data_IF_616533630013
#
_entry.id   IF_616533630013
#
_cell.length_a   1.000
_cell.length_b   1.000
_cell.length_c   1.000
_cell.angle_alpha   90.00
_cell.angle_beta   90.00
_cell.angle_gamma   90.00
#
_symmetry.space_group_name_H-M   'P 1'
#
loop_
_entity.id
_entity.type
_entity.pdbx_description
1 polymer ?
#
# COMPACT_ATOMS: atom_id res chain seq x y z
N UNK A 1 31.50 -2.18 -7.69
CA UNK A 1 31.43 -1.30 -6.23
C UNK A 1 30.52 -2.31 -5.64
N UNK A 2 30.35 -2.64 -4.52
CA UNK A 2 29.30 -3.39 -3.64
C UNK A 2 27.58 -2.43 -3.67
N UNK A 3 26.96 -2.87 -3.82
CA UNK A 3 25.40 -2.31 -3.79
C UNK A 3 25.18 -1.43 -2.68
N UNK A 4 25.15 -0.27 -2.87
CA UNK A 4 24.67 -0.07 -1.20
C UNK A 4 23.53 -0.35 -0.39
N UNK A 5 23.19 -0.69 0.64
CA UNK A 5 22.64 -1.04 1.17
C UNK A 5 21.11 0.51 1.82
N UNK A 6 20.12 -0.01 1.71
CA UNK A 6 18.99 1.03 1.90
C UNK A 6 18.08 0.40 3.29
N UNK A 7 18.03 1.47 3.70
CA UNK A 7 17.54 1.62 5.25
C UNK A 7 16.30 2.41 5.09
N UNK A 8 15.10 1.83 5.94
CA UNK A 8 13.86 2.32 6.55
C UNK A 8 14.74 3.37 7.51
N UNK A 9 14.09 4.52 8.36
CA UNK A 9 14.24 5.70 8.88
C UNK A 9 13.35 6.08 9.42
N UNK A 10 12.62 6.32 8.51
CA UNK A 10 11.34 7.08 8.98
C UNK A 10 9.79 6.06 8.47
N UNK A 11 8.75 6.51 9.23
CA UNK A 11 7.10 5.69 9.05
C UNK A 11 6.11 7.24 9.43
N UNK A 12 5.41 7.10 8.28
CA UNK A 12 4.10 8.32 8.39
C UNK A 12 2.94 7.41 7.62
N UNK A 13 1.71 7.46 8.64
CA UNK A 13 0.74 6.78 7.80
C UNK A 13 -0.50 7.39 8.13
N UNK A 14 -2.02 7.31 7.25
CA UNK A 14 -3.15 7.03 7.71
C UNK A 14 -3.44 5.64 7.07
N UNK A 15 -4.06 4.77 7.54
CA UNK A 15 -5.35 4.00 7.77
C UNK A 15 -6.60 3.87 8.09
N UNK A 16 -7.40 3.15 7.91
CA UNK A 16 -8.36 2.63 8.77
C UNK A 16 -8.62 2.50 9.86
N UNK A 17 -7.64 1.72 10.54
CA UNK A 17 -6.90 1.04 11.91
C UNK A 17 -6.32 1.64 12.65
N UNK A 18 -5.69 2.83 12.21
CA UNK A 18 -4.87 4.13 13.05
C UNK A 18 -4.21 4.41 12.04
N UNK A 19 -3.19 5.89 12.29
CA UNK A 19 -2.52 6.61 11.74
C UNK A 19 -1.31 7.01 12.65
N UNK A 20 -0.94 6.16 12.75
CA UNK A 20 0.23 5.95 13.40
C UNK A 20 0.94 4.18 13.61
N UNK A 21 2.44 3.96 13.57
CA UNK A 21 2.62 2.82 14.07
C UNK A 21 1.95 1.41 15.08
N UNK A 22 2.26 2.84 16.05
CA UNK A 22 1.55 1.87 17.54
C UNK A 22 0.28 1.65 17.40
N UNK A 23 -0.70 2.45 16.50
CA UNK A 23 -1.79 2.25 16.97
C UNK A 23 -2.43 1.41 15.91
N UNK A 24 -1.66 0.89 14.60
CA UNK A 24 -1.99 -0.38 13.36
C UNK A 24 -1.53 -1.13 14.19
N UNK A 25 -0.40 -1.25 14.45
CA UNK A 25 0.16 -2.34 15.07
C UNK A 25 -0.65 -3.26 16.27
N UNK A 26 -1.38 -2.24 17.33
CA UNK A 26 -2.40 -2.56 18.72
C UNK A 26 -2.96 -3.36 17.37
N UNK A 27 -4.04 -2.49 16.35
CA UNK A 27 -5.02 -2.77 15.83
C UNK A 27 -4.55 -4.45 14.98
N UNK A 28 -3.64 -4.76 14.86
CA UNK A 28 -3.41 -6.10 13.95
C UNK A 28 -3.35 -6.84 15.08
N UNK A 29 -2.73 -6.81 16.21
CA UNK A 29 -2.33 -7.77 17.30
C UNK A 29 -4.07 -8.16 17.91
N UNK A 30 -4.96 -7.02 18.28
CA UNK A 30 -5.90 -7.02 18.47
C UNK A 30 -7.06 -8.13 17.78
N UNK A 31 -6.73 -7.87 16.40
CA UNK A 31 -7.10 -8.50 15.42
C UNK A 31 -8.69 -7.55 14.79
N UNK A 32 -8.72 -6.36 15.15
CA UNK A 32 -9.11 -4.99 14.63
C UNK A 32 -9.54 -4.46 13.15
N UNK A 33 -10.60 -4.05 13.16
CA UNK A 33 -10.59 -3.77 11.81
C UNK A 33 -11.34 -2.56 11.48
N UNK A 34 -11.24 -1.71 10.15
CA UNK A 34 -11.90 -0.70 9.94
C UNK A 34 -13.05 -0.64 8.66
N UNK A 35 -13.30 -1.45 8.60
CA UNK A 35 -14.32 -2.05 7.72
C UNK A 35 -15.82 -1.30 8.03
N UNK A 36 -16.37 -0.51 7.33
CA UNK A 36 -17.44 -0.15 7.62
C UNK A 36 -18.51 -0.22 6.78
N UNK A 37 -20.26 0.17 6.77
CA UNK A 37 -21.06 0.13 5.77
C UNK A 37 -21.36 1.31 5.44
N UNK A 38 -21.16 1.91 4.17
CA UNK A 38 -21.97 3.18 3.70
C UNK A 38 -22.80 3.36 3.23
N UNK A 39 -23.77 3.66 3.95
CA UNK A 39 -24.93 3.99 3.38
C UNK A 39 -25.85 4.63 2.25
N UNK A 40 -25.08 5.49 1.98
CA UNK A 40 -25.33 6.80 0.95
C UNK A 40 -24.58 5.90 -0.20
N UNK A 41 -24.44 4.70 -0.36
CA UNK A 41 -24.00 4.27 -1.68
C UNK A 41 -25.15 3.21 -2.17
N UNK A 42 -26.03 3.22 -1.19
CA UNK A 42 -27.37 2.73 -1.31
C UNK A 42 -28.38 3.49 -2.57
N UNK A 43 -27.92 4.74 -2.49
CA UNK A 43 -28.31 5.86 -2.99
C UNK A 43 -27.50 5.74 -4.79
N UNK A 44 -26.98 5.07 -4.60
CA UNK A 44 -26.13 5.18 -6.20
C UNK A 44 -26.82 3.97 -7.09
N UNK A 45 -27.23 4.00 -8.39
CA UNK A 45 -28.41 3.47 -8.41
C UNK A 45 -27.48 1.93 -9.70
N UNK A 46 -27.66 0.91 -9.11
CA UNK A 46 -26.87 -0.20 -9.88
C UNK A 46 -25.35 -0.93 -8.64
N UNK A 47 -25.39 0.33 -7.79
CA UNK A 47 -24.04 -0.32 -7.14
C UNK A 47 -24.30 -0.93 -6.03
N UNK A 48 -23.98 -2.39 -5.85
CA UNK A 48 -24.04 -3.60 -4.83
C UNK A 48 -23.60 -3.07 -3.78
N UNK A 49 -22.56 -3.37 -3.95
CA UNK A 49 -21.29 -2.98 -2.48
C UNK A 49 -21.90 -1.76 -1.84
N UNK A 50 -21.71 -2.22 -0.47
CA UNK A 50 -22.13 -0.77 0.50
C UNK A 50 -20.64 -1.00 1.28
N UNK A 51 -19.84 -1.50 1.25
CA UNK A 51 -18.79 -1.59 2.73
C UNK A 51 -17.48 -1.15 1.80
N UNK A 52 -16.75 -0.32 2.49
CA UNK A 52 -15.77 0.30 2.42
C UNK A 52 -14.69 0.52 4.01
N UNK A 53 -13.93 0.65 4.01
CA UNK A 53 -12.88 1.12 4.94
C UNK A 53 -11.79 2.66 5.11
N UNK A 54 -12.00 3.62 5.17
CA UNK A 54 -12.36 4.67 5.75
C UNK A 54 -11.59 5.15 6.84
N UNK A 55 -10.35 5.88 6.46
CA UNK A 55 -9.41 6.76 7.37
C UNK A 55 -9.91 7.82 7.92
N UNK A 56 -10.50 7.77 8.90
CA UNK A 56 -11.12 8.94 9.46
C UNK A 56 -10.50 9.64 10.51
N UNK A 57 -10.57 10.95 10.85
CA UNK A 57 -10.27 11.77 11.75
C UNK A 57 -8.77 12.21 11.47
N UNK A 58 -8.27 12.36 10.21
CA UNK A 58 -7.07 12.83 9.95
C UNK A 58 -7.11 14.66 9.49
N UNK A 59 -6.48 15.29 10.58
CA UNK A 59 -6.56 17.34 10.82
C UNK A 59 -5.90 17.46 9.59
N UNK A 60 -7.11 17.56 8.79
CA UNK A 60 -6.81 18.56 7.44
C UNK A 60 -7.39 19.75 7.90
N UNK A 61 -7.79 19.85 9.03
CA UNK A 61 -8.26 21.64 9.32
C UNK A 61 -6.86 22.49 9.68
N UNK A 62 -5.62 21.50 10.47
CA UNK A 62 -4.37 22.70 10.56
C UNK A 62 -3.42 22.82 9.10
N UNK A 63 -4.03 22.67 7.91
CA UNK A 63 -3.01 22.76 6.80
C UNK A 63 -3.83 24.29 6.00
N UNK A 64 -2.31 25.48 5.89
CA UNK A 64 -2.85 26.56 5.79
C UNK A 64 -3.43 26.65 4.11
N UNK A 65 -4.35 26.55 3.77
CA UNK A 65 -5.35 26.60 2.79
C UNK A 65 -4.35 27.44 1.61
N UNK A 66 -3.58 28.66 1.51
CA UNK A 66 -3.01 28.77 0.31
C UNK A 66 -1.85 27.49 0.02
N UNK A 67 -1.23 26.49 0.96
CA UNK A 67 -0.53 26.03 0.86
C UNK A 67 -0.85 24.65 -0.29
N UNK A 68 -2.33 24.35 0.37
CA UNK A 68 -3.09 23.03 0.10
C UNK A 68 -4.09 23.06 -0.99
N UNK A 69 -4.43 24.52 -1.77
CA UNK A 69 -5.46 25.02 -2.75
C UNK A 69 -5.25 23.73 -4.23
N UNK A 70 -3.81 23.27 -4.29
CA UNK A 70 -4.07 22.32 -5.62
C UNK A 70 -4.00 20.99 -4.75
N UNK A 71 -4.66 20.49 -3.66
CA UNK A 71 -4.48 19.23 -3.12
C UNK A 71 -5.93 19.11 -3.23
N UNK A 72 -6.47 17.42 -3.44
CA UNK A 72 -7.37 16.70 -3.18
C UNK A 72 -6.93 15.82 -2.43
N UNK A 73 -8.17 14.75 -1.47
CA UNK A 73 -8.32 14.62 -0.43
C UNK A 73 -6.85 13.22 -0.68
N UNK A 74 -6.68 13.03 -1.91
CA UNK A 74 -5.68 11.49 -1.93
C UNK A 74 -4.47 12.28 -1.46
N UNK A 75 -4.21 14.06 -2.18
CA UNK A 75 -2.79 14.54 -1.64
C UNK A 75 -2.92 14.69 -0.71
N UNK A 76 -3.93 15.42 0.33
CA UNK A 76 -4.02 15.66 1.67
C UNK A 76 -3.42 14.94 2.34
N UNK A 77 -4.14 13.14 2.11
CA UNK A 77 -3.61 12.00 3.12
C UNK A 77 -2.10 12.02 2.80
N UNK A 78 -1.70 11.88 1.31
CA UNK A 78 -0.25 11.64 1.25
C UNK A 78 1.10 12.69 1.86
N UNK A 79 0.34 14.34 2.02
CA UNK A 79 0.73 15.21 3.06
C UNK A 79 0.79 14.90 4.32
N UNK A 80 -0.08 14.44 4.98
CA UNK A 80 0.03 14.07 6.47
C UNK A 80 0.75 12.64 6.73
N UNK A 81 0.66 11.87 5.88
CA UNK A 81 1.75 10.97 5.77
C UNK A 81 3.14 11.06 5.69
N UNK A 82 3.57 12.10 4.83
CA UNK A 82 5.44 12.64 4.66
C UNK A 82 5.56 13.45 5.73
N UNK A 83 4.65 14.28 6.54
CA UNK A 83 4.72 15.13 7.58
C UNK A 83 5.26 13.93 8.68
N UNK A 84 4.63 13.32 9.00
CA UNK A 84 4.56 12.53 10.03
C UNK A 84 5.82 11.60 10.04
N UNK A 85 5.88 10.76 8.24
CA UNK A 85 7.41 10.29 8.12
C UNK A 85 8.68 11.30 8.44
N UNK A 86 8.79 11.97 8.01
CA UNK A 86 9.90 13.24 8.35
C UNK A 86 9.65 13.81 9.85
N UNK A 87 8.81 13.97 10.41
CA UNK A 87 8.92 13.76 12.22
C UNK A 87 9.69 12.65 12.62
N UNK A 88 9.09 11.19 12.27
CA UNK A 88 9.57 9.97 12.80
C UNK A 88 11.43 9.96 12.80
N UNK A 89 10.96 10.18 11.57
CA UNK A 89 13.11 10.20 11.09
C UNK A 89 13.64 10.96 11.53
N UNK A 90 13.30 12.08 12.26
CA UNK A 90 13.38 13.33 12.41
C UNK A 90 14.54 14.23 11.65
N UNK A 91 14.36 13.93 10.22
CA UNK A 91 15.18 14.29 9.22
C UNK A 91 14.49 15.99 8.65
N UNK A 92 15.42 16.73 8.56
CA UNK A 92 14.92 18.55 8.25
C UNK A 92 15.33 18.62 7.07
N UNK A 93 14.13 18.34 6.01
CA UNK A 93 14.59 18.72 4.50
C UNK A 93 15.35 20.22 4.18
N UNK A 94 15.17 21.02 4.94
CA UNK A 94 15.89 22.07 4.59
C UNK A 94 17.41 22.29 5.41
N UNK A 95 17.76 20.94 5.89
CA UNK A 95 19.41 20.89 6.46
C UNK A 95 19.77 20.75 5.04
N UNK A 96 19.22 19.64 4.16
CA UNK A 96 19.45 19.04 2.91
C UNK A 96 19.90 20.07 1.88
N UNK A 97 20.92 19.75 0.90
CA UNK A 97 20.82 20.58 -0.13
C UNK A 97 19.66 19.88 -1.32
N UNK A 98 18.79 20.69 -1.92
CA UNK A 98 17.81 21.00 -2.17
C UNK A 98 17.28 19.41 -3.54
N UNK A 99 18.68 19.43 -4.00
CA UNK A 99 18.74 18.01 -4.74
C UNK A 99 18.93 16.77 -4.45
N UNK A 100 19.13 16.61 -2.76
CA UNK A 100 19.95 15.53 -2.44
C UNK A 100 18.61 14.29 -2.00
N UNK A 101 16.98 15.15 -1.68
CA UNK A 101 16.38 14.16 -1.31
C UNK A 101 15.38 14.14 -2.64
N UNK A 102 15.02 12.50 -3.06
CA UNK A 102 14.29 12.37 -4.15
C UNK A 102 12.83 12.08 -3.66
N UNK A 103 11.86 11.96 -4.44
CA UNK A 103 10.56 11.37 -4.49
C UNK A 103 9.90 10.27 -5.62
N UNK A 104 9.38 8.96 -4.49
CA UNK A 104 8.88 8.36 -5.67
C UNK A 104 7.57 8.42 -4.86
N UNK A 105 6.41 8.58 -5.51
CA UNK A 105 4.79 8.14 -5.02
C UNK A 105 3.82 8.06 -6.04
N UNK A 106 2.44 6.97 -5.56
CA UNK A 106 2.01 6.42 -6.37
C UNK A 106 0.44 6.69 -6.05
N UNK A 107 -0.50 6.54 -6.52
CA UNK A 107 -1.84 6.86 -6.34
C UNK A 107 -2.53 5.85 -7.83
N UNK A 108 -3.57 5.85 -7.86
CA UNK A 108 -4.22 4.40 -8.97
C UNK A 108 -5.21 5.89 -9.88
N UNK A 109 -5.87 6.49 -9.10
CA UNK A 109 -6.44 7.51 -9.73
C UNK A 109 -6.10 9.28 -9.47
N UNK A 110 -5.60 9.64 -8.80
CA UNK A 110 -5.71 11.22 -7.83
C UNK A 110 -6.94 11.38 -7.39
N UNK A 111 -7.17 12.58 -7.30
CA UNK A 111 -8.60 12.34 -6.99
C UNK A 111 -9.86 12.53 -7.46
N UNK A 112 -10.61 11.51 -7.39
CA UNK A 112 -11.65 10.96 -7.59
C UNK A 112 -12.83 11.79 -6.92
N UNK A 113 -13.11 12.44 -6.26
CA UNK A 113 -13.93 13.75 -5.59
C UNK A 113 -13.68 14.46 -6.27
N UNK A 114 -12.45 15.57 -6.24
CA UNK A 114 -12.05 16.50 -7.01
C UNK A 114 -12.61 16.72 -8.48
N UNK A 115 -12.09 15.30 -9.27
CA UNK A 115 -12.87 15.23 -10.79
C UNK A 115 -13.88 15.06 -11.01
N UNK A 116 -15.14 14.16 -9.88
CA UNK A 116 -16.37 14.52 -10.11
C UNK A 116 -16.55 16.05 -10.23
N UNK A 117 -16.45 16.58 -8.86
CA UNK A 117 -16.28 17.88 -8.63
C UNK A 117 -16.58 18.68 -10.04
N UNK A 118 -15.20 18.71 -10.67
CA UNK A 118 -15.03 19.54 -11.84
C UNK A 118 -15.39 18.99 -12.67
N UNK A 119 -16.09 18.12 -13.23
CA UNK A 119 -16.82 17.13 -14.31
C UNK A 119 -18.13 18.08 -14.19
N UNK A 120 -18.73 18.00 -12.89
CA UNK A 120 -20.06 18.56 -12.57
C UNK A 120 -20.76 19.94 -12.70
N UNK A 121 -19.20 20.37 -12.63
CA UNK A 121 -19.58 22.02 -12.54
C UNK A 121 -19.13 21.92 -14.16
N UNK A 122 -18.07 21.53 -15.14
CA UNK A 122 -17.78 21.85 -16.29
C UNK A 122 -19.57 21.63 -17.30
N UNK A 123 -20.67 20.76 -16.49
CA UNK A 123 -21.68 20.16 -17.79
C UNK A 123 -22.57 21.18 -17.05
N UNK A 124 -22.42 21.47 -16.20
CA UNK A 124 -24.15 22.05 -15.61
C UNK A 124 -23.49 24.16 -15.92
N UNK A 125 -22.59 24.82 -15.87
CA UNK A 125 -22.40 25.41 -16.24
C UNK A 125 -20.61 26.31 -17.09
N UNK A 126 -20.25 25.13 -17.97
CA UNK A 126 -19.06 25.47 -18.84
C UNK A 126 -17.67 25.52 -17.54
N UNK A 127 -17.03 26.62 -18.34
CA UNK A 127 -15.73 26.94 -17.53
C UNK A 127 -15.68 28.05 -16.53
N UNK A 128 -17.42 28.30 -15.92
CA UNK A 128 -17.28 29.95 -15.53
C UNK A 128 -16.91 29.00 -14.19
N UNK A 129 -16.63 29.89 -13.43
CA UNK A 129 -15.66 29.53 -11.98
C UNK A 129 -15.39 28.72 -11.57
N UNK A 130 -14.59 27.59 -12.85
CA UNK A 130 -13.76 26.75 -12.36
C UNK A 130 -12.59 27.17 -11.96
N UNK A 131 -12.24 26.75 -10.84
CA UNK A 131 -10.45 27.17 -10.57
C UNK A 131 -9.51 26.73 -11.70
N UNK A 132 -8.76 27.65 -11.93
CA UNK A 132 -7.16 26.92 -12.92
C UNK A 132 -6.29 25.71 -12.47
N UNK A 133 -6.43 25.90 -10.89
CA UNK A 133 -5.99 24.82 -10.20
C UNK A 133 -6.88 23.17 -10.47
N UNK A 134 -7.62 23.37 -10.79
CA UNK A 134 -8.83 22.15 -10.66
C UNK A 134 -8.20 20.71 -10.94
N UNK A 135 -7.70 20.74 -12.21
CA UNK A 135 -6.62 20.07 -12.80
C UNK A 135 -5.74 19.36 -11.77
N UNK A 136 -4.54 20.26 -11.10
CA UNK A 136 -3.54 19.50 -10.06
C UNK A 136 -4.38 18.74 -8.80
N UNK A 137 -5.61 18.34 -8.69
CA UNK A 137 -6.05 18.38 -7.88
C UNK A 137 -6.28 17.01 -8.10
N UNK A 138 -6.78 16.35 -9.38
CA UNK A 138 -7.19 15.06 -10.04
C UNK A 138 -5.93 14.50 -11.07
N UNK A 139 -5.65 15.58 -11.33
CA UNK A 139 -4.30 14.33 -12.52
C UNK A 139 -3.58 13.25 -11.68
N UNK A 140 -3.19 12.20 -12.33
CA UNK A 140 -2.79 10.78 -12.11
C UNK A 140 -1.39 10.76 -11.11
N UNK A 141 -0.49 12.26 -11.34
CA UNK A 141 0.65 12.37 -10.48
C UNK A 141 0.39 13.42 -9.62
N UNK A 142 -1.21 13.85 -9.37
CA UNK A 142 -1.39 14.60 -8.20
C UNK A 142 -0.64 14.38 -6.98
N UNK A 143 -0.41 13.35 -5.87
CA UNK A 143 0.35 13.37 -4.77
C UNK A 143 1.87 13.61 -5.10
N UNK A 144 2.52 13.28 -6.20
CA UNK A 144 3.99 14.06 -6.09
C UNK A 144 4.28 15.25 -6.29
N UNK A 145 3.42 15.68 -7.56
CA UNK A 145 3.86 17.11 -7.74
C UNK A 145 3.45 17.95 -6.45
N UNK A 146 2.41 17.84 -5.68
CA UNK A 146 2.08 18.44 -4.42
C UNK A 146 2.78 18.03 -3.16
N UNK A 147 3.30 17.07 -3.65
CA UNK A 147 4.63 16.89 -2.29
C UNK A 147 5.85 17.80 -2.95
N UNK A 148 6.24 17.44 -3.76
CA UNK A 148 7.37 18.05 -4.30
C UNK A 148 7.62 19.38 -4.00
N UNK A 149 5.74 20.36 -4.30
CA UNK A 149 5.71 21.58 -3.60
C UNK A 149 5.80 22.05 -2.63
N UNK A 150 5.37 21.23 -1.66
CA UNK A 150 4.85 20.99 -0.11
C UNK A 150 5.83 21.44 0.32
N UNK A 151 7.00 20.15 0.14
CA UNK A 151 7.95 19.96 0.86
C UNK A 151 9.59 20.76 0.44
N UNK A 152 9.07 21.37 -0.66
CA UNK A 152 10.37 22.36 -2.08
C UNK A 152 11.40 21.28 -2.36
N UNK A 153 10.83 19.94 -2.37
CA UNK A 153 12.00 18.68 -3.20
C UNK A 153 11.96 19.22 -4.67
N UNK A 154 13.58 19.18 -4.57
CA UNK A 154 14.15 18.98 -6.22
C UNK A 154 14.86 18.30 -6.65
N UNK A 155 15.18 17.13 -5.92
CA UNK A 155 16.05 15.84 -6.33
C UNK A 155 14.69 14.98 -7.76
N UNK A 156 14.86 13.87 -8.06
CA UNK A 156 14.30 13.54 -9.02
C UNK A 156 12.86 13.02 -8.21
N UNK A 157 11.85 13.04 -8.90
CA UNK A 157 10.88 12.76 -8.82
C UNK A 157 10.24 11.90 -9.57
N UNK A 158 9.57 10.81 -8.99
CA UNK A 158 9.46 9.14 -9.57
C UNK A 158 7.35 9.39 -9.55
N UNK A 159 6.37 9.08 -10.31
CA UNK A 159 5.22 8.66 -10.53
C UNK A 159 4.51 7.50 -10.59
N UNK A 160 4.81 6.52 -9.69
CA UNK A 160 4.03 5.33 -10.09
C UNK A 160 2.26 5.50 -9.99
N UNK A 161 1.88 5.12 -11.28
CA UNK A 161 0.63 4.76 -11.67
C UNK A 161 0.35 3.50 -11.95
N UNK A 162 0.36 2.63 -11.60
CA UNK A 162 0.12 1.08 -11.93
C UNK A 162 -0.60 0.32 -10.78
N UNK A 163 -1.93 0.73 -10.76
CA UNK A 163 -2.79 0.30 -9.64
C UNK A 163 -2.14 -0.62 -8.27
N UNK A 164 -2.85 -1.29 -7.77
CA UNK A 164 -2.26 -1.66 -6.33
C UNK A 164 -0.78 -1.60 -6.57
N UNK A 165 -0.21 -1.85 -7.54
CA UNK A 165 1.50 -2.14 -7.06
C UNK A 165 2.01 -0.27 -6.97
N UNK A 166 0.97 0.46 -7.37
CA UNK A 166 1.73 1.87 -7.02
C UNK A 166 2.35 2.33 -5.70
N UNK A 167 2.48 1.85 -4.90
CA UNK A 167 3.03 2.29 -3.58
C UNK A 167 4.02 1.01 -3.46
N UNK A 168 4.05 -0.04 -3.50
CA UNK A 168 5.01 -1.02 -3.67
C UNK A 168 5.98 -0.83 -4.84
N UNK A 169 5.86 -0.18 -6.08
CA UNK A 169 7.07 0.41 -7.00
C UNK A 169 7.25 1.57 -6.20
N UNK A 170 6.89 2.48 -6.02
CA UNK A 170 7.17 3.47 -5.35
C UNK A 170 8.55 3.07 -4.36
N UNK A 171 8.52 2.59 -3.66
CA UNK A 171 9.26 1.97 -2.34
C UNK A 171 10.73 1.29 -3.18
N UNK A 172 10.61 0.41 -4.45
CA UNK A 172 11.46 -0.24 -4.60
C UNK A 172 12.24 0.45 -5.86
N UNK A 173 11.15 1.61 -6.55
CA UNK A 173 12.05 2.61 -7.23
C UNK A 173 13.18 3.10 -6.29
N UNK A 174 12.85 3.76 -5.14
CA UNK A 174 13.32 4.72 -4.76
C UNK A 174 14.67 4.02 -3.89
N UNK A 175 14.34 2.69 -4.14
CA UNK A 175 15.31 1.72 -3.31
C UNK A 175 16.49 1.00 -4.55
N UNK A 176 16.09 1.70 -5.53
CA UNK A 176 16.98 1.28 -6.97
C UNK A 176 17.68 2.38 -6.68
N UNK A 177 16.82 3.73 -6.63
CA UNK A 177 17.44 4.85 -6.66
C UNK A 177 18.83 5.23 -6.00
N UNK A 178 18.55 4.71 -4.69
CA UNK A 178 19.57 4.48 -3.72
C UNK A 178 20.87 3.94 -3.93
N UNK A 179 20.26 2.39 -4.35
CA UNK A 179 21.11 1.51 -4.57
C UNK A 179 22.01 1.88 -5.94
N UNK A 180 21.73 2.60 -6.64
CA UNK A 180 22.83 3.33 -7.45
C UNK A 180 23.38 4.71 -7.75
N UNK A 181 23.17 5.24 -6.41
CA UNK A 181 23.75 6.02 -5.93
C UNK A 181 22.72 7.88 -6.55
N UNK A 182 21.99 7.92 -6.63
CA UNK A 182 21.57 8.88 -7.70
C UNK A 182 20.77 9.81 -6.26
N UNK A 183 20.65 9.08 -5.49
CA UNK A 183 20.02 9.58 -3.93
C UNK A 183 20.34 9.35 -2.47
N UNK A 184 20.94 9.80 -1.67
CA UNK A 184 21.14 9.14 -0.37
C UNK A 184 19.78 9.30 0.34
N UNK A 185 18.93 9.89 0.00
CA UNK A 185 17.32 9.73 0.82
C UNK A 185 15.99 9.95 -0.07
N UNK A 186 15.44 9.25 -0.23
CA UNK A 186 13.94 9.27 -1.30
C UNK A 186 13.02 8.71 0.00
N UNK A 187 11.85 10.02 -0.31
CA UNK A 187 10.51 9.54 -0.01
C UNK A 187 10.43 8.98 -0.26
N UNK A 188 9.28 7.90 -0.35
CA UNK A 188 8.66 6.81 -0.80
C UNK A 188 7.42 6.61 -0.18
N UNK A 189 6.45 6.02 -1.52
CA UNK A 189 4.53 5.73 -0.63
C UNK A 189 4.00 5.81 -1.76
N UNK A 190 2.43 5.42 -0.95
CA UNK A 190 1.28 5.21 -1.75
C UNK A 190 0.08 5.93 -1.17
N UNK A 191 -0.82 6.91 -1.77
CA UNK A 191 -2.15 6.99 -0.97
C UNK A 191 -3.19 6.47 -2.24
N UNK A 192 -4.50 6.75 -1.62
CA UNK A 192 -5.85 6.41 -2.23
C UNK A 192 -6.73 7.15 -1.53
N UNK A 193 -8.07 8.07 -2.04
CA UNK A 193 -8.84 8.66 -1.31
C UNK A 193 -10.23 7.30 -1.44
N UNK A 194 -11.20 7.38 -0.36
CA UNK A 194 -12.45 6.85 -0.87
C UNK A 194 -13.13 7.72 -1.61
N UNK A 195 -13.79 6.59 -2.48
CA UNK A 195 -14.96 7.07 -3.51
C UNK A 195 -15.60 6.11 -3.89
N UNK A 196 -17.22 5.99 -4.16
CA UNK A 196 -17.85 5.25 -4.42
C UNK A 196 -17.30 4.71 -5.89
N UNK A 197 -17.06 5.69 -7.00
CA UNK A 197 -16.31 5.09 -8.17
C UNK A 197 -15.33 4.00 -8.33
N UNK A 198 -14.35 4.17 -6.93
CA UNK A 198 -13.61 2.95 -6.79
C UNK A 198 -14.12 1.70 -6.63
N UNK A 199 -15.20 1.78 -5.73
CA UNK A 199 -16.06 0.49 -5.64
C UNK A 199 -16.69 -0.13 -6.72
N UNK A 200 -17.73 1.10 -7.30
CA UNK A 200 -18.36 0.88 -8.52
C UNK A 200 -17.59 0.04 -9.31
N UNK A 201 -16.35 0.30 -10.20
CA UNK A 201 -15.35 -0.20 -11.14
C UNK A 201 -15.30 -1.61 -10.70
N UNK A 202 -14.67 -2.00 -9.41
CA UNK A 202 -14.67 -3.62 -9.03
C UNK A 202 -16.47 -4.26 -9.18
N UNK A 203 -17.20 -3.46 -8.67
CA UNK A 203 -18.51 -3.88 -8.70
C UNK A 203 -19.01 -4.22 -9.85
N UNK A 204 -19.04 -3.82 -10.88
CA UNK A 204 -18.90 -4.33 -12.14
C UNK A 204 -18.74 -4.99 -13.12
N UNK A 205 -17.36 -5.33 -12.44
CA UNK A 205 -16.75 -6.50 -12.97
C UNK A 205 -16.63 -7.92 -11.51
N UNK A 206 -18.07 -7.77 -10.80
CA UNK A 206 -18.61 -8.98 -9.77
C UNK A 206 -17.34 -9.24 -8.77
N UNK A 207 -16.01 -8.05 -8.62
CA UNK A 207 -15.11 -8.21 -7.55
C UNK A 207 -15.66 -7.62 -6.49
N UNK A 208 -16.10 -7.52 -6.15
CA UNK A 208 -17.21 -6.94 -5.09
C UNK A 208 -17.63 -7.53 -3.66
N UNK A 209 -17.05 -7.39 -2.69
CA UNK A 209 -18.14 -8.00 -1.65
C UNK A 209 -19.58 -7.79 -1.61
N UNK A 210 -20.52 -8.23 -1.58
CA UNK A 210 -22.09 -7.70 -1.59
C UNK A 210 -22.62 -8.79 -0.82
N UNK A 211 -22.79 -9.84 0.15
CA UNK A 211 -23.26 -10.89 0.78
C UNK A 211 -23.53 -10.24 2.25
N UNK A 212 -22.66 -9.24 2.50
CA UNK A 212 -22.04 -8.85 3.69
C UNK A 212 -21.96 -7.12 3.86
N UNK A 213 -23.11 -6.65 3.37
CA UNK A 213 -23.46 -4.93 3.64
C UNK A 213 -23.98 -4.77 5.02
N UNK A 214 -24.68 -5.96 5.53
CA UNK A 214 -24.98 -5.79 6.92
C UNK A 214 -24.06 -6.24 8.04
N UNK A 215 -22.75 -6.57 7.55
CA UNK A 215 -22.28 -7.61 8.36
C UNK A 215 -20.65 -6.91 7.80
N UNK A 216 -20.31 -5.57 8.08
CA UNK A 216 -18.75 -5.42 7.67
C UNK A 216 -17.61 -6.36 8.33
N UNK A 217 -18.24 -6.41 9.81
CA UNK A 217 -16.82 -7.06 10.50
C UNK A 217 -16.67 -8.55 9.67
N UNK A 218 -17.52 -9.29 8.68
CA UNK A 218 -17.28 -10.18 8.37
C UNK A 218 -16.68 -10.27 6.74
N UNK A 219 -16.79 -9.31 6.37
CA UNK A 219 -16.22 -9.22 4.76
C UNK A 219 -14.86 -7.95 4.95
N UNK A 220 -13.93 -8.17 4.47
CA UNK A 220 -13.32 -9.18 3.31
C UNK A 220 -12.84 -10.70 3.76
N UNK A 221 -12.83 -11.64 3.06
CA UNK A 221 -12.62 -13.14 3.80
C UNK A 221 -11.60 -13.41 2.41
N UNK A 222 -10.09 -12.87 2.55
CA UNK A 222 -9.03 -13.96 1.75
C UNK A 222 -8.80 -15.28 2.28
N UNK A 223 -8.60 -15.71 1.08
CA UNK A 223 -8.32 -17.44 1.26
C UNK A 223 -9.34 -17.92 1.41
N UNK A 224 -10.86 -17.51 1.98
CA UNK A 224 -11.65 -18.33 2.45
C UNK A 224 -12.89 -18.66 1.52
N UNK A 225 -13.51 -20.33 1.64
CA UNK A 225 -13.95 -20.92 0.77
C UNK A 225 -15.20 -20.03 0.53
N UNK A 226 -15.78 -18.93 1.43
CA UNK A 226 -16.85 -18.72 0.83
C UNK A 226 -16.73 -17.03 0.95
N UNK A 227 -15.60 -16.32 0.28
CA UNK A 227 -15.56 -14.96 -0.03
C UNK A 227 -15.96 -14.62 -1.31
N UNK A 228 -16.33 -13.37 -1.54
CA UNK A 228 -17.85 -13.04 -1.84
C UNK A 228 -16.71 -11.48 -2.97
N UNK A 229 -15.81 -11.31 -2.68
CA UNK A 229 -14.92 -10.20 -3.34
C UNK A 229 -13.97 -8.98 -2.74
N UNK A 230 -13.67 -7.92 -2.42
CA UNK A 230 -12.78 -6.83 -2.19
C UNK A 230 -13.63 -5.81 -1.19
N UNK A 231 -12.93 -5.77 -0.78
CA UNK A 231 -13.47 -4.09 0.11
C UNK A 231 -12.47 -3.08 0.19
N UNK A 232 -13.22 -2.28 -0.66
CA UNK A 232 -12.26 -1.05 -1.40
C UNK A 232 -11.66 -0.18 0.18
N UNK A 233 -10.79 0.40 0.01
CA UNK A 233 -9.70 0.88 1.49
C UNK A 233 -9.19 2.61 1.09
N UNK A 234 -9.38 3.68 2.28
CA UNK A 234 -8.38 4.57 2.32
C UNK A 234 -7.22 4.74 2.46
N UNK A 235 -6.21 5.22 2.56
CA UNK A 235 -5.00 6.05 3.24
C UNK A 235 -4.02 6.67 2.66
N UNK A 236 -2.90 6.65 3.32
CA UNK A 236 -1.22 6.53 3.07
C UNK A 236 -0.43 6.34 3.71
N UNK A 237 1.01 6.21 2.37
CA UNK A 237 1.52 5.99 3.63
C UNK A 237 3.13 6.53 3.14
N UNK A 238 4.04 6.87 3.91
CA UNK A 238 5.15 7.34 3.72
C UNK A 238 6.27 7.02 4.38
N UNK A 239 7.67 6.48 3.49
CA UNK A 239 8.40 5.85 3.93
C UNK A 239 9.52 6.30 3.82
N UNK A 240 10.39 7.06 4.96
CA UNK A 240 11.91 7.55 4.57
C UNK A 240 12.85 6.67 4.34
N UNK A 241 13.25 6.60 2.97
CA UNK A 241 14.16 5.15 2.55
C UNK A 241 15.91 6.32 2.22
N UNK A 242 16.79 6.04 3.39
CA UNK A 242 18.16 6.30 3.35
C UNK A 242 19.07 5.34 2.67
N UNK A 243 20.43 6.03 2.57
CA UNK A 243 21.28 4.99 2.05
C UNK A 243 22.06 4.31 3.47
N UNK A 244 22.50 3.43 4.01
CA UNK A 244 23.27 2.99 5.13
C UNK A 244 24.43 4.08 5.68
N UNK A 245 24.81 4.86 4.79
CA UNK A 245 25.79 5.63 4.87
C UNK A 245 25.43 7.07 5.50
N UNK A 246 23.95 7.25 5.07
CA UNK A 246 23.75 8.80 5.17
C UNK A 246 22.71 8.59 6.46
N UNK A 247 21.85 7.67 6.86
CA UNK A 247 21.92 7.00 8.01
C UNK A 247 22.40 6.64 9.54
N UNK A 248 23.79 6.02 8.60
CA UNK A 248 24.89 6.15 10.28
C UNK A 248 25.26 7.22 10.19
N UNK A 249 25.35 8.11 9.60
CA UNK A 249 26.48 9.54 9.89
C UNK A 249 25.39 10.50 10.84
N UNK A 250 24.38 10.61 10.88
CA UNK A 250 23.48 11.19 11.22
C UNK A 250 22.68 10.64 12.66
N UNK A 251 23.52 9.31 12.86
CA UNK A 251 22.73 8.65 13.76
C UNK A 251 21.22 8.21 13.67
N UNK A 252 20.25 7.98 12.36
CA UNK A 252 19.19 7.96 12.37
C UNK A 252 18.89 7.02 12.92
N UNK A 253 17.63 6.84 13.86
CA UNK A 253 16.92 5.16 14.27
C UNK A 253 16.44 4.45 12.84
N UNK A 254 16.90 3.01 12.57
CA UNK A 254 16.52 2.14 11.70
C UNK A 254 15.14 0.85 12.02
N UNK A 255 14.27 1.05 11.65
CA UNK A 255 13.12 0.25 11.23
C UNK A 255 13.43 -1.12 10.63
N UNK A 256 14.40 -1.35 9.75
CA UNK A 256 14.73 -2.46 8.93
C UNK A 256 15.14 -1.93 7.79
N UNK A 257 15.65 -2.83 7.17
CA UNK A 257 16.55 -2.73 5.58
C UNK A 257 15.48 -3.02 4.48
N UNK A 258 15.73 -2.37 3.22
CA UNK A 258 14.89 -2.83 1.64
C UNK A 258 15.58 -3.68 1.20
N UNK A 259 15.85 -5.29 1.55
CA UNK A 259 16.33 -6.02 1.32
C UNK A 259 16.78 -6.31 -0.55
N UNK A 260 15.12 -6.52 -0.78
CA UNK A 260 15.02 -6.61 -2.46
C UNK A 260 14.06 -6.17 -3.04
N UNK A 261 13.66 -6.16 -4.24
CA UNK A 261 12.54 -5.56 -5.02
C UNK A 261 12.33 -6.79 -6.20
N UNK A 262 11.80 -6.55 -6.56
CA UNK A 262 10.80 -7.80 -7.65
C UNK A 262 9.89 -7.14 -8.47
N UNK A 263 9.34 -7.44 -9.72
CA UNK A 263 8.59 -6.58 -10.45
C UNK A 263 8.55 -7.84 -11.72
N UNK A 264 7.36 -8.00 -11.88
CA UNK A 264 6.91 -8.40 -13.27
C UNK A 264 5.70 -8.18 -14.54
N UNK A 265 5.91 -8.38 -15.36
CA UNK A 265 3.85 -8.44 -16.13
C UNK A 265 3.41 -9.44 -16.40
N UNK A 266 2.77 -10.00 -16.54
CA UNK A 266 1.87 -11.05 -17.09
C UNK A 266 2.15 -10.84 -18.52
N UNK A 267 1.18 -9.61 -19.29
CA UNK A 267 1.82 -9.22 -20.72
C UNK A 267 0.49 -10.22 -21.30
N UNK A 268 -0.85 -10.31 -20.76
CA UNK A 268 -1.55 -11.21 -21.09
C UNK A 268 -3.32 -10.57 -21.01
N UNK A 269 -4.04 -11.03 -20.09
CA UNK A 269 -5.25 -10.80 -19.52
C UNK A 269 -5.24 -9.30 -18.90
N UNK A 270 -6.20 -8.14 -18.94
CA UNK A 270 -6.01 -7.37 -17.97
C UNK A 270 -6.50 -7.75 -16.34
N UNK A 271 -7.73 -8.42 -16.28
CA UNK A 271 -8.00 -8.99 -15.09
C UNK A 271 -7.92 -10.34 -14.96
N UNK A 272 -7.28 -11.33 -15.46
CA UNK A 272 -6.65 -12.60 -15.37
C UNK A 272 -5.28 -12.37 -14.42
N UNK A 273 -5.29 -12.89 -13.59
CA UNK A 273 -4.24 -12.97 -13.12
C UNK A 273 -3.15 -14.40 -13.49
N UNK A 274 -1.95 -13.83 -13.04
CA UNK A 274 -0.98 -15.33 -14.15
C UNK A 274 0.03 -15.59 -12.67
N UNK A 275 -0.16 -17.00 -12.33
CA UNK A 275 0.41 -18.08 -11.40
C UNK A 275 2.05 -17.25 -11.81
N UNK A 276 2.55 -17.85 -13.14
CA UNK A 276 3.96 -17.51 -13.36
C UNK A 276 4.25 -15.86 -13.17
N UNK A 277 3.33 -14.86 -13.64
CA UNK A 277 3.85 -13.77 -13.65
C UNK A 277 4.19 -13.46 -11.80
N UNK A 278 3.38 -13.71 -11.18
CA UNK A 278 2.90 -13.93 -9.57
C UNK A 278 4.48 -14.22 -9.11
N UNK A 279 4.78 -15.57 -9.68
CA UNK A 279 5.94 -16.00 -9.31
C UNK A 279 7.20 -15.88 -9.47
N UNK A 280 7.12 -15.22 -10.75
CA UNK A 280 8.28 -14.14 -11.23
C UNK A 280 8.87 -13.45 -10.60
N UNK A 281 7.97 -11.98 -10.32
CA UNK A 281 7.90 -10.93 -9.44
C UNK A 281 8.58 -11.79 -7.63
N UNK A 282 8.60 -12.58 -6.94
CA UNK A 282 8.69 -12.92 -5.85
C UNK A 282 10.06 -13.99 -6.54
N UNK A 283 10.49 -14.23 -7.70
CA UNK A 283 11.32 -14.94 -7.25
C UNK A 283 12.99 -13.64 -7.63
N UNK A 284 12.63 -12.76 -8.47
CA UNK A 284 13.31 -11.32 -8.66
C UNK A 284 13.27 -10.83 -7.18
N UNK A 285 12.46 -10.77 -6.30
CA UNK A 285 12.54 -10.10 -5.09
C UNK A 285 14.23 -10.92 -4.20
N UNK A 286 13.72 -12.52 -4.53
CA UNK A 286 14.71 -13.19 -3.62
C UNK A 286 16.04 -12.96 -4.39
N UNK A 287 15.80 -13.05 -6.02
CA UNK A 287 17.69 -13.18 -6.92
C UNK A 287 18.34 -11.58 -6.15
N UNK A 288 17.64 -10.42 -6.45
CA UNK A 288 17.72 -9.20 -5.93
C UNK A 288 18.41 -9.49 -4.58
N UNK A 289 17.71 -9.79 -3.53
CA UNK A 289 18.24 -9.81 -1.87
C UNK A 289 19.46 -10.38 -1.79
N UNK A 290 19.78 -11.75 -3.06
CA UNK A 290 20.59 -12.92 -2.56
C UNK A 290 19.80 -13.53 -1.34
N UNK A 291 18.31 -13.76 -1.45
CA UNK A 291 18.05 -14.41 -0.47
C UNK A 291 17.64 -15.92 -0.72
N UNK A 292 17.73 -17.02 -0.18
CA UNK A 292 17.15 -17.84 -0.07
C UNK A 292 15.71 -18.15 0.54
N UNK A 293 14.35 -18.62 -0.67
CA UNK A 293 13.19 -18.82 -0.47
C UNK A 293 12.92 -19.21 1.01
N UNK A 294 14.06 -20.56 1.48
CA UNK A 294 13.74 -21.17 2.75
C UNK A 294 14.27 -19.95 4.00
N UNK A 295 14.52 -18.96 3.90
CA UNK A 295 14.73 -17.70 5.35
C UNK A 295 13.42 -16.44 4.51
N UNK A 296 12.71 -16.61 3.98
CA UNK A 296 11.59 -16.18 4.01
C UNK A 296 11.02 -16.73 5.19
N UNK A 297 10.60 -15.81 6.65
CA UNK A 297 9.81 -15.90 7.80
C UNK A 297 8.61 -15.76 7.86
N UNK A 298 7.80 -14.84 6.99
CA UNK A 298 6.13 -14.37 6.89
C UNK A 298 6.41 -14.10 5.42
N UNK A 299 5.10 -14.24 5.20
CA UNK A 299 4.44 -13.30 3.65
C UNK A 299 3.34 -12.57 4.37
N UNK A 300 2.95 -11.39 3.75
CA UNK A 300 1.81 -10.61 3.74
C UNK A 300 1.31 -10.46 2.25
N UNK A 301 0.10 -11.44 1.90
CA UNK A 301 -0.05 -11.69 0.45
C UNK A 301 -0.73 -10.18 0.58
N UNK A 302 -1.05 -9.99 -1.07
CA UNK A 302 -1.91 -9.47 -1.89
C UNK A 302 -3.76 -9.65 -1.55
N UNK A 303 -3.61 -11.16 -1.51
CA UNK A 303 -5.00 -11.61 -1.24
C UNK A 303 -6.00 -10.74 -0.95
N UNK A 304 -6.99 -10.34 -1.91
CA UNK A 304 -8.38 -9.71 -2.25
C UNK A 304 -9.41 -9.97 -1.98
N UNK A 305 -9.38 -11.47 -1.55
CA UNK A 305 -10.95 -12.31 -1.38
C UNK A 305 -11.38 -12.64 -2.98
N UNK A 306 -11.17 -12.43 -3.92
CA UNK A 306 -11.19 -12.17 -5.01
C UNK A 306 -10.87 -13.82 -5.34
N UNK A 307 -12.17 -14.46 -6.11
CA UNK A 307 -12.39 -15.91 -6.39
C UNK A 307 -10.64 -16.23 -7.45
N UNK A 308 -10.39 -15.64 -8.29
CA UNK A 308 -8.94 -16.18 -9.23
C UNK A 308 -7.81 -15.43 -8.72
N UNK A 309 -7.67 -14.51 -7.93
CA UNK A 309 -6.57 -13.41 -7.27
C UNK A 309 -6.11 -14.45 -5.97
N UNK A 310 -6.88 -14.86 -5.51
CA UNK A 310 -6.43 -15.69 -3.82
C UNK A 310 -5.99 -16.97 -4.46
N UNK A 311 -6.35 -17.52 -5.29
CA UNK A 311 -6.05 -18.92 -6.23
C UNK A 311 -4.79 -18.72 -6.92
N UNK A 312 -4.69 -17.79 -7.38
CA UNK A 312 -3.33 -17.68 -8.15
C UNK A 312 -2.39 -17.40 -7.46
N UNK A 313 -2.19 -16.30 -6.27
CA UNK A 313 -1.23 -16.23 -5.58
C UNK A 313 -0.97 -17.21 -4.69
N UNK A 314 -1.97 -17.92 -4.36
CA UNK A 314 -2.02 -18.85 -3.00
C UNK A 314 -0.53 -20.19 -4.16
N UNK A 315 -1.15 -20.00 -5.09
CA UNK A 315 -0.36 -21.35 -6.73
C UNK A 315 1.20 -20.62 -6.45
N UNK A 316 0.91 -19.40 -6.93
CA UNK A 316 2.39 -18.68 -6.98
C UNK A 316 3.19 -18.62 -5.87
N UNK A 317 2.58 -18.62 -4.56
CA UNK A 317 3.77 -18.92 -3.62
C UNK A 317 4.25 -20.00 -2.60
N UNK A 318 3.00 -21.20 -3.62
CA UNK A 318 3.48 -22.62 -3.30
C UNK A 318 4.86 -22.95 -4.09
N UNK A 319 4.91 -22.39 -5.33
CA UNK A 319 5.92 -22.55 -6.58
C UNK A 319 7.27 -22.34 -6.14
N UNK A 320 7.29 -21.13 -5.21
CA UNK A 320 8.33 -20.20 -4.96
C UNK A 320 9.50 -20.56 -3.12
N UNK A 321 7.75 -20.41 -2.52
CA UNK A 321 8.29 -20.58 -1.49
C UNK A 321 7.88 -22.04 -0.33
N UNK A 322 7.46 -22.69 -1.11
CA UNK A 322 6.59 -24.33 -0.93
C UNK A 322 5.69 -23.93 0.38
N UNK A 323 4.86 -24.63 1.48
CA UNK A 323 3.95 -24.88 1.97
C UNK A 323 4.33 -24.31 3.76
N UNK A 324 5.39 -23.89 4.20
CA UNK A 324 6.00 -24.10 5.14
C UNK A 324 6.17 -22.42 5.93
N UNK A 325 5.97 -21.42 5.14
CA UNK A 325 5.81 -20.26 5.64
C UNK A 325 4.73 -19.72 5.42
N UNK A 326 4.86 -18.86 6.96
CA UNK A 326 3.58 -18.42 7.56
C UNK A 326 3.26 -17.78 6.54
N UNK A 327 1.65 -17.37 6.21
CA UNK A 327 1.17 -16.14 5.43
C UNK A 327 -0.19 -15.85 6.06
N UNK A 328 -0.47 -14.26 5.98
CA UNK A 328 -1.53 -13.55 5.95
C UNK A 328 -1.87 -12.85 5.09
N UNK A 329 -3.07 -12.59 4.85
CA UNK A 329 -3.36 -10.95 4.29
C UNK A 329 -4.13 -9.94 5.15
N UNK A 330 -3.62 -8.97 5.47
CA UNK A 330 -3.90 -8.02 6.07
C UNK A 330 -5.20 -7.29 5.78
N UNK A 331 -5.55 -7.55 4.19
CA UNK A 331 -6.50 -6.58 3.66
C UNK A 331 -8.26 -6.86 4.93
N UNK A 332 -8.45 -8.10 5.00
CA UNK A 332 -9.49 -8.14 5.82
C UNK A 332 -9.49 -7.46 7.44
N UNK A 333 -8.32 -6.36 7.71
CA UNK A 333 -8.27 -5.45 8.69
C UNK A 333 -8.84 -3.89 8.17
N UNK A 334 -8.10 -3.56 6.78
CA UNK A 334 -7.86 -2.56 6.01
C UNK A 334 -8.78 -1.99 5.03
N UNK A 335 -9.53 -3.40 4.30
CA UNK A 335 -9.82 -3.17 2.93
C UNK A 335 -8.53 -3.31 2.30
N UNK A 336 -9.29 -3.17 0.79
CA UNK A 336 -8.05 -3.13 -0.26
C UNK A 336 -7.65 -1.31 -0.71
N UNK A 337 -6.61 -1.01 0.29
CA UNK A 337 -6.30 0.55 -0.13
C UNK A 337 -5.56 0.97 -1.27
N UNK A 338 -5.83 0.19 -2.70
CA UNK A 338 -5.71 0.26 -3.91
C UNK A 338 -4.30 1.06 -4.12
N UNK A 339 -4.12 1.94 -4.84
CA UNK A 339 -2.73 2.22 -4.58
C UNK A 339 -1.44 2.45 -3.50
N UNK A 340 -2.09 2.91 -2.44
CA UNK A 340 -1.72 2.67 -0.73
C UNK A 340 -1.24 1.60 -0.27
N UNK A 341 -1.74 0.58 -0.63
CA UNK A 341 -1.77 -0.74 -0.15
C UNK A 341 -0.31 -1.32 0.13
N UNK A 342 0.33 -1.31 -1.02
CA UNK A 342 1.98 -1.97 -1.27
C UNK A 342 2.64 -1.13 -0.08
N UNK A 343 2.44 0.39 0.08
CA UNK A 343 3.20 1.11 1.58
C UNK A 343 3.13 0.95 2.44
N UNK A 344 1.40 0.71 2.88
CA UNK A 344 0.81 0.32 4.09
C UNK A 344 1.45 -1.29 4.45
N UNK A 345 1.01 -2.11 3.69
CA UNK A 345 1.81 -3.38 4.09
C UNK A 345 3.18 -3.77 4.12
N UNK A 346 3.81 -2.43 3.84
CA UNK A 346 5.28 -2.59 3.82
C UNK A 346 5.44 -1.93 5.20
N UNK A 347 4.91 -1.31 5.56
CA UNK A 347 4.90 -0.64 7.51
C UNK A 347 4.05 -1.93 8.09
N UNK A 348 3.20 -2.44 7.83
CA UNK A 348 3.35 -3.99 8.68
C UNK A 348 4.36 -4.83 8.60
N UNK A 349 4.68 -5.32 7.60
CA UNK A 349 5.97 -6.21 7.28
C UNK A 349 7.12 -5.31 8.89
N UNK A 350 7.76 -4.34 9.06
CA UNK A 350 8.37 -3.92 9.73
C UNK A 350 7.85 -3.79 11.09
N UNK A 351 6.82 -3.54 11.03
CA UNK A 351 6.29 -3.50 12.93
C UNK A 351 5.84 -4.66 12.75
N UNK A 352 5.34 -6.30 12.30
CA UNK A 352 5.63 -7.50 12.31
C UNK A 352 7.00 -7.72 12.83
N UNK A 353 7.47 -7.78 11.96
CA UNK A 353 9.67 -7.65 12.77
C UNK A 353 9.53 -6.91 13.80
N UNK A 354 9.58 -6.18 13.74
CA UNK A 354 10.19 -5.86 14.97
C UNK A 354 9.25 -6.39 16.39
N UNK A 355 8.00 -6.31 16.65
CA UNK A 355 7.24 -7.09 17.92
C UNK A 355 7.20 -8.86 17.57
N UNK A 356 7.76 -9.12 16.64
CA UNK A 356 7.96 -10.83 16.80
C UNK A 356 6.22 -11.53 16.49
N UNK A 357 5.53 -10.98 15.86
CA UNK A 357 4.21 -12.39 15.63
C UNK A 357 3.85 -11.49 14.40
N UNK A 358 2.76 -12.59 14.20
CA UNK A 358 1.96 -12.52 12.53
C UNK A 358 0.58 -12.17 12.72
N UNK A 359 -0.30 -11.18 12.17
CA UNK A 359 -1.63 -11.22 12.43
C UNK A 359 -2.48 -12.66 11.82
N UNK A 360 -3.70 -13.01 12.00
CA UNK A 360 -4.35 -13.65 11.20
C UNK A 360 -4.67 -13.18 9.82
N UNK A 361 -5.14 -13.79 9.11
CA UNK A 361 -6.11 -13.32 7.10
C UNK A 361 -7.34 -13.49 8.49
N UNK A 362 -8.16 -12.37 8.71
CA UNK A 362 -9.77 -12.40 9.18
C UNK A 362 -10.57 -13.08 8.45
N UNK A 363 -11.50 -13.61 9.01
CA UNK A 363 -12.48 -13.78 8.29
C UNK A 363 -12.04 -15.49 7.73
N UNK A 364 -10.67 -15.84 7.63
CA UNK A 364 -10.30 -17.09 7.52
C UNK A 364 -10.81 -18.12 8.52
N UNK A 365 -11.73 -18.42 7.66
CA UNK A 365 -12.70 -19.84 9.01
C UNK A 365 -12.42 -21.14 7.98
N UNK A 366 -12.44 -21.33 6.60
CA UNK A 366 -12.24 -22.81 5.88
C UNK A 366 -11.53 -22.36 4.54
N UNK A 367 -10.24 -22.84 4.69
CA UNK A 367 -9.45 -21.96 3.09
C UNK A 367 -10.12 -22.91 2.45
N UNK A 368 -10.35 -22.27 0.97
CA UNK A 368 -10.56 -22.93 -0.03
C UNK A 368 -9.72 -23.85 -0.79
N UNK A 369 -10.52 -25.09 -0.85
CA UNK A 369 -9.48 -26.22 -1.19
C UNK A 369 -9.07 -25.96 -2.98
N UNK A 370 -9.18 -25.58 -3.73
CA UNK A 370 -8.52 -24.64 -4.85
C UNK A 370 -7.56 -23.92 -4.52
N UNK A 371 -7.34 -23.16 -3.34
CA UNK A 371 -6.63 -22.50 -2.96
C UNK A 371 -5.03 -23.54 -2.48
N UNK A 372 -3.89 -23.40 -2.73
CA UNK A 372 -2.58 -24.16 -2.50
C UNK A 372 -2.57 -24.28 -1.27
N UNK A 373 -2.15 -26.00 0.02
CA UNK A 373 -2.62 -26.22 0.91
C UNK A 373 -0.90 -24.84 1.70
N UNK A 374 -1.21 -23.80 2.02
CA UNK A 374 -0.07 -23.05 2.37
C UNK A 374 -0.58 -22.91 4.14
N UNK A 375 0.78 -22.21 5.18
CA UNK A 375 0.83 -22.57 6.35
C UNK A 375 -0.05 -20.98 6.53
N UNK A 376 -1.30 -20.86 6.56
CA UNK A 376 -1.89 -20.08 6.26
C UNK A 376 -2.48 -19.19 7.87
N UNK A 377 -1.97 -18.47 8.73
CA UNK A 377 -2.24 -17.92 9.92
C UNK A 377 -3.96 -17.41 10.04
N UNK A 378 -4.67 -18.02 10.91
CA UNK A 378 -5.74 -18.15 11.17
C UNK A 378 -6.19 -17.87 12.43
N UNK A 379 -7.73 -17.63 12.87
CA UNK A 379 -8.14 -16.89 14.16
C UNK A 379 -7.44 -16.02 15.18
N UNK A 380 -5.96 -16.32 15.70
CA UNK A 380 -5.51 -15.21 16.40
C UNK A 380 -3.85 -14.77 16.00
N UNK A 381 -3.72 -13.72 15.83
CA UNK A 381 -2.33 -13.75 16.36
C UNK A 381 -1.09 -14.75 16.29
N UNK A 382 -0.43 -14.69 16.03
CA UNK A 382 0.81 -15.66 15.97
C UNK A 382 2.19 -14.81 16.21
N UNK A 383 2.72 -15.93 17.64
CA UNK A 383 4.04 -15.26 18.07
C UNK A 383 5.06 -15.94 17.42
N UNK A 384 6.49 -15.02 16.92
CA UNK A 384 7.12 -15.56 15.89
C UNK A 384 8.03 -16.11 16.55
N UNK A 385 9.18 -16.74 17.29
CA UNK A 385 10.48 -16.55 17.80
C UNK A 385 11.75 -16.40 16.62
N UNK A 386 11.37 -16.50 15.45
CA UNK A 386 12.16 -15.21 14.03
C UNK A 386 11.32 -14.91 13.04
N UNK A 387 11.39 -13.41 13.00
CA UNK A 387 10.83 -12.80 11.93
C UNK A 387 11.31 -11.53 11.58
N UNK A 388 12.95 -11.96 11.01
CA UNK A 388 14.34 -11.12 10.83
C UNK A 388 13.42 -11.28 9.15
N UNK A 389 13.31 -12.06 8.32
CA UNK A 389 12.99 -11.88 6.08
C UNK A 389 11.34 -12.03 6.09
N UNK A 390 10.84 -10.74 6.12
CA UNK A 390 9.26 -10.44 5.42
C UNK A 390 9.03 -10.45 3.85
N UNK A 391 8.17 -11.10 3.25
CA UNK A 391 7.51 -10.62 2.14
C UNK A 391 6.72 -9.86 2.11
N UNK A 392 6.53 -8.79 1.47
CA UNK A 392 5.52 -8.20 1.06
C UNK A 392 4.99 -8.41 -1.19
N UNK A 393 3.86 -9.10 -1.16
CA UNK A 393 3.42 -9.11 -2.14
C UNK A 393 2.01 -8.08 -2.53
N UNK A 394 2.12 -7.34 -4.01
CA UNK A 394 1.01 -6.88 -4.31
C UNK A 394 0.85 -7.10 -6.01
N UNK A 395 -0.05 -7.68 -6.52
CA UNK A 395 -0.68 -7.86 -7.88
C UNK A 395 -1.22 -7.29 -7.89
N UNK A 396 -1.48 -6.71 -9.32
CA UNK A 396 -2.35 -5.74 -9.80
C UNK A 396 -3.11 -6.02 -11.32
N UNK A 397 -4.12 -5.99 -11.30
CA UNK A 397 -5.33 -5.54 -12.72
C UNK A 397 -4.08 -4.55 -13.54
N UNK A 398 -3.84 -5.51 -14.66
CA UNK A 398 -3.30 -5.02 -15.89
C UNK A 398 -2.35 -6.16 -15.57
N UNK A 399 -2.15 -7.06 -14.64
CA UNK A 399 -0.97 -7.98 -14.82
C UNK A 399 0.15 -7.45 -14.29
N UNK A 400 0.59 -6.43 -13.70
CA UNK A 400 1.64 -5.95 -13.03
C UNK A 400 2.28 -6.23 -11.55
N UNK A 401 3.31 -6.76 -11.31
CA UNK A 401 3.09 -7.98 -10.21
C UNK A 401 4.76 -7.16 -9.43
N UNK A 402 4.28 -7.17 -8.01
CA UNK A 402 5.68 -6.73 -7.42
C UNK A 402 5.35 -7.23 -6.23
N UNK A 403 6.85 -7.98 -5.70
CA UNK A 403 7.31 -8.30 -4.17
C UNK A 403 8.15 -7.21 -3.53
N UNK A 404 8.55 -7.14 -2.27
CA UNK A 404 9.36 -6.54 -1.38
C UNK A 404 10.00 -7.17 -0.22
N UNK A 405 11.32 -7.33 -0.15
CA UNK A 405 11.42 -8.22 0.89
C UNK A 405 12.37 -7.11 2.15
N UNK A 406 11.90 -7.23 2.85
CA UNK A 406 12.05 -6.47 4.00
C UNK A 406 13.27 -7.48 5.32
N UNK A 407 14.12 -6.96 5.43
CA UNK A 407 15.37 -7.53 6.60
C UNK A 407 15.43 -7.15 7.69
N UNK A 408 14.94 -7.56 8.95
CA UNK A 408 14.86 -6.52 10.15
C UNK A 408 16.74 -5.89 10.45
N UNK A 409 16.75 -5.24 10.99
CA UNK A 409 18.25 -4.45 11.03
C UNK A 409 18.67 -4.40 13.04
N UNK A 410 19.28 -5.22 13.57
CA UNK A 410 19.52 -5.61 15.12
C UNK A 410 20.42 -4.53 14.82
#
# INVERSE_FOLDING_TARGET
MSARRVFITGIGLTSPIGHDLASVTAALRENRHGIVTMPEWAEVPGLRTRLAAVARDVPFAEYPRKKVRSMGRVALLSTYATEKALEDAGLDLAALPPQATGLAYGSTHGSSSAQEEFCRALFSRGLQGIPSTAYLKFMSNTCVVNLAQYFQIRGRVISTCSACTSGSHAIGYGYEAIRAGYHDVMLCGGAEEMHFSHAAIFDMLFATSTHHNDHPERSPRPFDADRDGLVVGEGATTLVLESEEHARRRGARVYGEVAGFGTSCDGQHVTMPSVDGMATSMRNALEDARIDAAQVDYVNAHATATEAGDIAESQATLQVLGTGVPISSTKGHTGHTLGACGALESVFCLALSREGFVPPTRNLDKPDPRCAPLAYVTGQPREMKRLNITMNNNFAFGGINTSLLFRKVV
#
